data_IF_702998735419
#
_entry.id   IF_702998735419
#
_cell.length_a   1.000
_cell.length_b   1.000
_cell.length_c   1.000
_cell.angle_alpha   90.00
_cell.angle_beta   90.00
_cell.angle_gamma   90.00
#
_symmetry.space_group_name_H-M   'P 1'
#
loop_
_entity.id
_entity.type
_entity.pdbx_description
1 polymer ?
#
# COMPACT_ATOMS: atom_id res chain seq x y z
N UNK A 1 -10.57 -111.03 -72.10
CA UNK A 1 -12.21 -110.32 -72.40
C UNK A 1 -12.19 -108.87 -71.69
N UNK A 2 -11.45 -107.90 -72.03
CA UNK A 2 -11.78 -106.57 -72.95
C UNK A 2 -12.78 -105.50 -72.47
N UNK A 3 -12.28 -104.16 -72.15
CA UNK A 3 -13.08 -103.22 -72.17
C UNK A 3 -14.45 -102.93 -71.19
N UNK A 4 -14.51 -101.57 -70.23
CA UNK A 4 -14.19 -99.95 -70.76
C UNK A 4 -14.94 -99.39 -69.75
N UNK A 5 -13.82 -98.14 -70.12
CA UNK A 5 -15.22 -96.95 -69.79
C UNK A 5 -15.02 -96.69 -68.70
N UNK A 6 -14.45 -95.54 -67.57
CA UNK A 6 -14.60 -93.94 -67.38
C UNK A 6 -15.58 -93.04 -67.14
N UNK A 7 -15.96 -93.09 -65.79
CA UNK A 7 -16.54 -92.04 -65.24
C UNK A 7 -15.68 -91.16 -64.99
N UNK A 8 -16.35 -89.66 -65.45
CA UNK A 8 -15.84 -88.55 -65.62
C UNK A 8 -16.54 -88.02 -64.68
N UNK A 9 -15.65 -86.93 -63.84
CA UNK A 9 -15.42 -86.17 -63.01
C UNK A 9 -14.85 -84.95 -62.46
N UNK A 10 -14.94 -83.60 -63.93
CA UNK A 10 -14.42 -82.22 -63.82
C UNK A 10 -14.80 -81.98 -62.49
N UNK A 11 -13.43 -81.44 -61.87
CA UNK A 11 -12.86 -80.51 -60.77
C UNK A 11 -12.11 -79.39 -61.10
N UNK A 12 -12.88 -78.49 -61.98
CA UNK A 12 -11.67 -77.17 -61.77
C UNK A 12 -11.12 -76.62 -60.63
N UNK A 13 -10.27 -76.89 -59.99
CA UNK A 13 -10.06 -75.82 -58.93
C UNK A 13 -9.56 -75.18 -59.75
N UNK A 14 -9.88 -73.56 -59.63
CA UNK A 14 -9.23 -72.54 -59.75
C UNK A 14 -8.29 -72.19 -58.80
N UNK A 15 -6.55 -72.61 -58.96
CA UNK A 15 -5.40 -72.06 -58.45
C UNK A 15 -5.94 -70.00 -58.60
N UNK A 16 -6.49 -69.75 -57.43
CA UNK A 16 -5.80 -68.23 -57.69
C UNK A 16 -4.10 -68.11 -57.73
N UNK A 17 -3.67 -67.52 -58.63
CA UNK A 17 -2.34 -67.15 -58.92
C UNK A 17 -2.20 -65.97 -57.94
N UNK A 18 -1.36 -66.03 -56.40
CA UNK A 18 -1.11 -65.12 -55.47
C UNK A 18 0.16 -64.05 -56.40
N UNK A 19 -0.17 -63.21 -56.99
CA UNK A 19 0.59 -62.32 -57.65
C UNK A 19 1.63 -61.89 -56.35
N UNK A 20 2.63 -62.25 -56.32
CA UNK A 20 3.45 -62.25 -55.30
C UNK A 20 4.48 -60.53 -55.81
N UNK A 21 5.19 -59.78 -54.86
CA UNK A 21 5.56 -58.62 -55.14
C UNK A 21 6.85 -59.14 -55.36
N UNK A 22 7.31 -58.09 -56.65
CA UNK A 22 8.66 -58.65 -57.25
C UNK A 22 9.69 -58.10 -56.22
N UNK A 23 11.02 -58.62 -56.02
CA UNK A 23 12.25 -58.37 -55.37
C UNK A 23 12.03 -56.79 -55.44
N UNK A 24 12.05 -56.04 -57.12
CA UNK A 24 12.30 -54.38 -57.06
C UNK A 24 10.81 -53.54 -56.57
N UNK A 25 9.81 -54.27 -56.43
CA UNK A 25 9.03 -53.81 -55.66
C UNK A 25 8.87 -53.80 -54.27
N UNK A 26 9.94 -55.23 -53.88
CA UNK A 26 9.85 -55.22 -52.38
C UNK A 26 10.97 -54.03 -51.28
N UNK A 27 12.14 -54.10 -52.45
CA UNK A 27 13.19 -53.37 -51.91
C UNK A 27 12.59 -51.44 -52.32
N UNK A 28 11.83 -51.01 -52.96
CA UNK A 28 10.99 -49.56 -53.47
C UNK A 28 10.11 -49.50 -52.41
N UNK A 29 9.46 -50.52 -52.17
CA UNK A 29 8.33 -50.52 -50.39
C UNK A 29 9.70 -50.53 -49.54
N UNK A 30 10.01 -51.09 -49.47
CA UNK A 30 11.24 -50.98 -48.15
C UNK A 30 11.86 -49.36 -47.99
N UNK A 31 12.56 -48.64 -48.97
CA UNK A 31 13.06 -47.86 -49.32
C UNK A 31 12.12 -46.86 -48.61
N UNK A 32 10.83 -46.64 -48.93
CA UNK A 32 9.71 -45.93 -49.15
C UNK A 32 9.02 -45.91 -47.54
N UNK A 33 9.12 -47.43 -46.92
CA UNK A 33 8.83 -47.30 -45.60
C UNK A 33 10.18 -46.84 -44.58
N UNK A 34 11.05 -46.57 -45.40
CA UNK A 34 12.54 -46.54 -44.06
C UNK A 34 12.08 -45.05 -44.40
N UNK A 35 11.88 -44.03 -45.10
CA UNK A 35 11.96 -42.79 -45.78
C UNK A 35 10.66 -42.18 -44.43
N UNK A 36 9.77 -42.79 -44.75
CA UNK A 36 8.19 -42.36 -44.04
C UNK A 36 8.68 -42.79 -43.02
N UNK A 37 9.24 -43.87 -42.26
CA UNK A 37 9.45 -43.95 -40.92
C UNK A 37 10.70 -43.10 -40.13
N UNK A 38 11.54 -42.78 -40.89
CA UNK A 38 12.52 -41.64 -40.49
C UNK A 38 12.18 -40.57 -40.34
N UNK A 39 10.76 -39.81 -41.41
CA UNK A 39 10.23 -38.72 -41.19
C UNK A 39 9.35 -38.79 -39.72
N UNK A 40 8.66 -39.28 -40.04
CA UNK A 40 7.45 -39.47 -38.59
C UNK A 40 8.36 -39.59 -37.37
N UNK A 41 9.19 -40.57 -36.84
CA UNK A 41 10.72 -40.64 -36.20
C UNK A 41 11.23 -39.05 -35.68
N UNK A 42 11.64 -38.16 -36.71
CA UNK A 42 11.92 -36.76 -36.82
C UNK A 42 11.10 -36.05 -36.33
N UNK A 43 9.52 -36.00 -36.71
CA UNK A 43 8.81 -35.23 -36.06
C UNK A 43 8.36 -35.56 -34.71
N UNK A 44 8.04 -36.55 -34.76
CA UNK A 44 7.44 -37.01 -33.44
C UNK A 44 8.64 -36.56 -32.18
N UNK A 45 9.73 -36.31 -32.52
CA UNK A 45 10.91 -36.30 -31.73
C UNK A 45 11.09 -34.75 -31.19
N UNK A 46 10.93 -34.22 -32.68
CA UNK A 46 10.24 -32.85 -32.64
C UNK A 46 9.46 -32.16 -31.84
N UNK A 47 7.91 -33.01 -31.97
CA UNK A 47 7.00 -32.40 -31.00
C UNK A 47 7.43 -32.92 -29.23
N UNK A 48 7.99 -33.85 -29.35
CA UNK A 48 8.54 -34.53 -27.98
C UNK A 48 9.07 -33.40 -27.63
N UNK A 49 10.02 -33.04 -27.83
CA UNK A 49 11.39 -31.94 -27.61
C UNK A 49 10.62 -30.79 -27.41
N UNK A 50 9.74 -30.05 -28.42
CA UNK A 50 8.87 -29.02 -27.86
C UNK A 50 7.66 -29.04 -26.58
N UNK A 51 7.15 -30.42 -26.74
CA UNK A 51 6.57 -30.27 -25.44
C UNK A 51 7.50 -30.60 -23.96
N UNK A 52 8.28 -30.88 -23.94
CA UNK A 52 9.17 -31.29 -23.17
C UNK A 52 10.19 -29.61 -22.56
N UNK A 53 10.20 -28.95 -23.93
CA UNK A 53 10.88 -27.22 -23.69
C UNK A 53 9.74 -26.67 -22.82
N UNK A 54 8.45 -26.50 -23.74
CA UNK A 54 7.07 -25.92 -22.98
C UNK A 54 6.59 -26.28 -21.20
N UNK A 55 6.72 -27.63 -21.32
CA UNK A 55 6.88 -28.29 -19.73
C UNK A 55 8.03 -27.44 -18.28
N UNK A 56 8.70 -27.92 -19.35
CA UNK A 56 10.34 -26.77 -18.67
C UNK A 56 9.76 -25.17 -18.22
N UNK A 57 9.28 -24.65 -19.54
CA UNK A 57 9.23 -23.11 -19.54
C UNK A 57 7.97 -22.93 -18.08
N UNK A 58 6.92 -23.89 -18.74
CA UNK A 58 5.85 -23.56 -17.60
C UNK A 58 6.08 -23.71 -16.15
N UNK A 59 6.74 -25.15 -16.04
CA UNK A 59 7.55 -25.51 -14.60
C UNK A 59 8.50 -23.86 -13.83
N UNK A 60 9.19 -23.14 -14.98
CA UNK A 60 10.06 -22.45 -14.64
C UNK A 60 8.76 -21.06 -14.63
N UNK A 61 7.79 -20.58 -14.86
CA UNK A 61 7.32 -19.89 -14.96
C UNK A 61 6.37 -19.92 -13.69
N UNK A 62 5.94 -21.16 -13.49
CA UNK A 62 5.10 -20.89 -12.32
C UNK A 62 5.59 -21.17 -11.04
N UNK A 63 7.27 -21.33 -11.37
CA UNK A 63 8.33 -21.22 -9.75
C UNK A 63 8.40 -19.17 -9.59
N UNK A 64 8.69 -18.66 -10.74
CA UNK A 64 8.77 -17.87 -10.46
C UNK A 64 7.62 -16.86 -10.20
N UNK A 65 6.47 -17.16 -10.48
CA UNK A 65 5.10 -16.53 -10.08
C UNK A 65 4.76 -16.85 -8.55
N UNK A 66 5.11 -18.41 -8.03
CA UNK A 66 5.24 -18.06 -6.79
C UNK A 66 5.56 -17.66 -5.59
N UNK A 67 7.21 -17.67 -6.23
CA UNK A 67 8.18 -16.96 -5.66
C UNK A 67 7.46 -15.14 -5.46
N UNK A 68 7.57 -14.62 -6.18
CA UNK A 68 7.04 -13.43 -6.53
C UNK A 68 5.67 -13.42 -5.64
N UNK A 69 4.37 -14.04 -5.44
CA UNK A 69 3.38 -14.33 -4.75
C UNK A 69 3.64 -14.18 -3.33
N UNK A 70 4.35 -15.01 -2.99
CA UNK A 70 5.15 -14.86 -1.62
C UNK A 70 5.70 -13.82 -1.28
N UNK A 71 6.89 -13.64 -2.13
CA UNK A 71 7.21 -12.01 -1.58
C UNK A 71 6.47 -10.86 -1.28
N UNK A 72 5.54 -11.00 -2.25
CA UNK A 72 4.23 -9.62 -2.50
C UNK A 72 3.52 -9.69 -1.20
N UNK A 73 2.94 -10.86 -0.88
CA UNK A 73 2.02 -11.13 0.43
C UNK A 73 2.98 -10.91 1.62
N UNK A 74 4.07 -11.01 1.81
CA UNK A 74 4.86 -10.47 3.01
C UNK A 74 5.33 -9.40 2.96
N UNK A 75 5.67 -8.50 1.57
CA UNK A 75 5.71 -7.20 1.43
C UNK A 75 3.90 -6.51 2.29
N UNK A 76 2.96 -7.17 1.50
CA UNK A 76 1.75 -6.85 1.92
C UNK A 76 1.43 -6.93 3.39
N UNK A 77 1.86 -7.86 4.73
CA UNK A 77 1.78 -8.61 5.77
C UNK A 77 3.35 -7.24 6.77
N UNK A 78 4.35 -6.86 5.69
CA UNK A 78 4.74 -6.06 6.58
C UNK A 78 4.55 -4.84 6.69
N UNK A 79 5.57 -4.13 8.29
CA UNK A 79 5.21 -2.77 8.64
C UNK A 79 5.57 -1.53 7.41
N UNK A 80 7.22 -2.38 6.95
CA UNK A 80 8.06 -1.24 6.27
C UNK A 80 8.82 -1.98 5.50
N UNK A 81 9.58 -1.78 4.36
CA UNK A 81 10.24 -2.14 3.10
C UNK A 81 11.98 -1.60 3.88
N UNK A 82 12.93 -2.76 3.34
CA UNK A 82 14.16 -2.16 3.85
C UNK A 82 14.56 -2.32 2.89
N UNK A 83 15.66 -1.58 2.49
CA UNK A 83 16.13 -1.43 1.16
C UNK A 83 17.69 -1.53 1.23
N UNK A 84 18.63 -1.82 2.23
CA UNK A 84 19.87 -2.08 2.20
C UNK A 84 20.62 -2.75 3.31
N UNK A 85 21.58 -3.35 3.42
CA UNK A 85 22.07 -4.40 4.77
C UNK A 85 22.59 -3.58 6.21
N UNK A 86 22.64 -2.19 5.99
CA UNK A 86 22.83 -1.21 6.76
C UNK A 86 22.04 -0.72 7.60
N UNK A 87 20.39 -0.71 7.25
CA UNK A 87 19.16 -0.19 8.10
C UNK A 87 18.95 -1.49 8.90
N UNK A 88 19.55 -2.87 8.77
CA UNK A 88 19.30 -3.77 9.63
C UNK A 88 19.99 -4.28 11.26
N UNK A 89 19.30 -4.46 11.91
CA UNK A 89 20.11 -4.34 13.30
C UNK A 89 21.09 -5.76 12.99
N UNK A 90 22.35 -5.39 13.76
CA UNK A 90 23.67 -6.38 13.24
C UNK A 90 23.39 -7.71 13.94
N UNK A 91 22.75 -7.98 15.05
CA UNK A 91 22.84 -9.35 15.30
C UNK A 91 21.74 -10.20 13.99
N UNK A 92 21.13 -9.44 13.50
CA UNK A 92 19.82 -9.80 12.37
C UNK A 92 20.71 -10.36 11.29
N UNK A 93 21.66 -9.95 10.90
CA UNK A 93 22.55 -10.28 9.48
C UNK A 93 23.30 -11.69 9.38
N UNK A 94 22.46 -11.99 8.40
CA UNK A 94 23.23 -13.60 8.77
C UNK A 94 24.89 -13.75 8.23
N UNK A 95 25.50 -14.73 9.18
CA UNK A 95 26.97 -14.83 8.92
C UNK A 95 27.05 -14.73 7.44
N UNK A 96 26.39 -15.60 6.36
CA UNK A 96 26.80 -16.08 5.05
C UNK A 96 25.66 -15.28 4.17
N UNK A 97 26.09 -13.72 4.63
CA UNK A 97 25.53 -12.73 3.78
C UNK A 97 25.64 -13.14 2.38
N UNK A 98 24.53 -13.11 1.60
CA UNK A 98 24.82 -12.88 0.08
C UNK A 98 24.08 -10.95 -0.30
N UNK A 99 23.68 -11.36 -1.77
CA UNK A 99 23.49 -9.69 -2.36
C UNK A 99 22.22 -10.07 -1.36
N UNK A 100 21.87 -8.30 -1.27
CA UNK A 100 20.63 -7.90 -0.68
C UNK A 100 19.66 -7.42 -1.61
N UNK A 101 18.48 -8.28 -1.39
CA UNK A 101 17.45 -7.74 -2.29
C UNK A 101 16.53 -7.09 -1.95
N UNK A 102 15.84 -7.46 -1.10
CA UNK A 102 14.86 -6.93 -0.14
C UNK A 102 14.31 -7.04 1.64
N UNK A 103 14.48 -6.44 2.40
CA UNK A 103 14.12 -6.84 3.89
C UNK A 103 12.66 -5.93 4.25
N UNK A 104 12.13 -6.58 4.75
CA UNK A 104 10.59 -6.40 5.54
C UNK A 104 10.58 -6.32 7.23
N UNK A 105 10.37 -5.40 7.74
CA UNK A 105 10.10 -4.96 8.96
C UNK A 105 8.73 -5.54 9.33
N UNK A 106 8.05 -6.28 10.11
CA UNK A 106 7.10 -7.10 10.45
C UNK A 106 6.28 -5.94 11.56
N UNK A 107 5.39 -5.69 11.74
CA UNK A 107 4.55 -5.43 13.10
C UNK A 107 4.64 -6.61 13.93
N UNK A 108 4.09 -6.02 14.90
CA UNK A 108 4.05 -6.95 16.41
C UNK A 108 2.85 -8.00 16.16
N UNK A 109 3.19 -9.12 16.32
CA UNK A 109 3.02 -10.30 15.96
C UNK A 109 1.75 -10.97 17.29
N UNK A 110 0.47 -11.28 16.84
CA UNK A 110 -0.02 -11.80 17.68
C UNK A 110 0.43 -13.46 17.74
N UNK A 111 0.96 -14.16 18.87
CA UNK A 111 1.04 -16.01 18.57
C UNK A 111 0.38 -16.82 18.69
N UNK A 112 -0.76 -16.25 18.99
CA UNK A 112 -1.76 -17.14 19.43
C UNK A 112 -3.50 -16.64 19.44
N UNK A 113 -3.93 -17.42 18.82
CA UNK A 113 -5.68 -16.99 18.76
C UNK A 113 -6.52 -16.77 19.59
N UNK A 114 -5.95 -16.82 20.67
CA UNK A 114 -6.47 -16.46 22.14
C UNK A 114 -5.81 -14.50 22.21
N UNK A 115 -5.18 -14.19 21.98
CA UNK A 115 -4.43 -12.48 21.71
C UNK A 115 -5.74 -11.76 20.94
N UNK A 116 -6.46 -12.12 19.79
CA UNK A 116 -7.47 -11.53 18.99
C UNK A 116 -9.49 -11.57 19.57
N UNK A 117 -9.00 -12.51 20.40
CA UNK A 117 -10.17 -12.81 21.63
C UNK A 117 -10.39 -12.00 22.50
N UNK A 118 -9.37 -11.65 23.99
CA UNK A 118 -9.28 -10.41 24.96
C UNK A 118 -8.71 -9.14 24.33
N UNK A 119 -9.63 -8.47 24.50
CA UNK A 119 -9.25 -7.24 24.17
C UNK A 119 -8.95 -6.28 24.97
N UNK A 120 -8.79 -6.84 26.72
CA UNK A 120 -8.05 -5.75 27.43
C UNK A 120 -6.83 -6.06 27.63
N UNK A 121 -6.19 -7.43 27.53
CA UNK A 121 -4.69 -7.81 28.13
C UNK A 121 -4.45 -8.64 26.52
N UNK A 122 -4.00 -7.85 25.24
CA UNK A 122 -3.27 -8.52 23.95
C UNK A 122 -1.68 -8.97 24.19
N UNK A 123 -1.27 -9.80 24.12
CA UNK A 123 -0.22 -10.38 24.82
C UNK A 123 0.69 -9.99 23.52
N UNK A 124 0.59 -9.15 22.56
CA UNK A 124 1.91 -8.49 21.35
C UNK A 124 2.85 -8.94 21.46
N UNK A 125 3.60 -9.51 20.68
CA UNK A 125 4.85 -10.14 20.62
C UNK A 125 5.67 -9.44 19.67
N UNK A 126 6.74 -8.77 20.01
CA UNK A 126 7.57 -8.03 18.71
C UNK A 126 8.42 -8.69 18.12
N UNK A 127 8.53 -8.81 16.83
CA UNK A 127 9.68 -9.97 16.32
C UNK A 127 10.80 -9.31 15.91
N UNK A 128 11.78 -9.95 16.95
CA UNK A 128 13.21 -9.40 16.47
C UNK A 128 14.04 -9.25 15.48
N UNK A 129 14.10 -9.83 14.63
CA UNK A 129 14.80 -9.28 13.40
C UNK A 129 13.63 -9.63 12.14
N UNK A 130 14.05 -8.75 11.02
CA UNK A 130 13.47 -8.34 9.96
C UNK A 130 13.27 -9.59 9.04
N UNK A 131 12.56 -9.89 8.29
CA UNK A 131 12.36 -10.81 7.24
C UNK A 131 13.50 -10.21 5.77
N UNK A 132 14.30 -11.06 5.32
CA UNK A 132 15.36 -10.84 4.35
C UNK A 132 15.29 -11.59 3.60
N UNK A 133 15.38 -11.11 2.14
CA UNK A 133 16.11 -11.77 1.06
C UNK A 133 17.29 -11.40 0.33
N UNK A 134 18.11 -12.28 0.01
CA UNK A 134 18.91 -12.36 -0.39
C UNK A 134 19.26 -13.18 -1.83
N UNK A 135 20.57 -12.92 -2.50
CA UNK A 135 21.05 -13.43 -3.65
C UNK A 135 21.75 -14.04 -3.29
N UNK A 136 22.50 -15.76 -3.60
CA UNK A 136 23.77 -16.53 -3.35
C UNK A 136 24.28 -16.97 -4.31
N UNK A 137 25.03 -17.15 -5.14
CA UNK A 137 25.74 -17.80 -6.47
C UNK A 137 24.87 -19.27 -6.15
N UNK A 138 24.73 -19.71 -7.43
CA UNK A 138 24.39 -21.34 -7.32
C UNK A 138 25.43 -21.87 -8.37
N UNK A 139 26.40 -22.53 -7.69
CA UNK A 139 27.59 -22.90 -8.87
C UNK A 139 27.52 -24.00 -9.15
N UNK A 140 26.26 -25.12 -8.68
CA UNK A 140 25.91 -25.96 -9.46
C UNK A 140 25.16 -25.92 -10.56
N UNK A 141 24.71 -24.69 -10.97
CA UNK A 141 24.11 -24.50 -12.33
C UNK A 141 24.95 -24.21 -13.38
N UNK A 142 25.31 -25.17 -14.61
CA UNK A 142 25.87 -24.78 -15.63
C UNK A 142 25.62 -24.31 -16.52
N UNK A 143 24.29 -22.89 -16.75
CA UNK A 143 23.55 -22.13 -17.52
C UNK A 143 24.85 -21.16 -18.17
N UNK A 144 23.78 -19.92 -18.80
CA UNK A 144 25.06 -18.95 -19.46
C UNK A 144 25.22 -18.12 -18.39
N UNK A 145 26.04 -17.43 -17.94
CA UNK A 145 26.55 -16.54 -17.10
C UNK A 145 26.41 -16.37 -15.79
N UNK A 146 26.42 -17.57 -15.09
CA UNK A 146 25.91 -18.12 -13.62
C UNK A 146 24.36 -18.19 -13.25
N UNK A 147 24.07 -18.92 -12.12
CA UNK A 147 22.56 -19.07 -11.56
C UNK A 147 22.69 -18.45 -10.63
N UNK A 148 21.66 -17.77 -9.91
CA UNK A 148 21.29 -17.17 -8.35
C UNK A 148 20.25 -18.09 -7.75
N UNK A 149 20.11 -18.35 -6.48
CA UNK A 149 19.18 -18.78 -5.42
C UNK A 149 19.15 -17.57 -4.76
N UNK A 150 17.12 -17.16 -4.42
CA UNK A 150 16.76 -16.37 -3.51
C UNK A 150 16.60 -17.09 -2.45
N UNK A 151 17.07 -17.08 -1.05
CA UNK A 151 16.93 -16.85 0.21
C UNK A 151 16.19 -15.98 0.56
N UNK A 152 15.18 -16.39 1.48
CA UNK A 152 14.58 -15.89 2.52
C UNK A 152 15.55 -16.19 4.26
N UNK A 153 16.08 -15.08 4.84
CA UNK A 153 16.09 -15.33 6.29
C UNK A 153 14.91 -14.90 7.45
N UNK A 154 14.54 -15.52 7.81
CA UNK A 154 13.27 -14.71 9.00
C UNK A 154 12.91 -15.74 10.03
N UNK A 155 12.04 -15.40 10.93
CA UNK A 155 10.99 -15.92 11.59
C UNK A 155 10.44 -16.87 10.60
N UNK A 156 10.41 -18.21 11.17
CA UNK A 156 9.18 -19.28 10.62
C UNK A 156 7.98 -19.08 10.60
N UNK A 157 7.39 -19.41 10.08
CA UNK A 157 5.80 -20.03 9.95
C UNK A 157 5.76 -21.04 11.58
N UNK A 158 4.81 -21.32 11.43
CA UNK A 158 3.95 -22.65 12.31
C UNK A 158 3.04 -23.05 11.06
N UNK A 159 2.10 -24.21 11.45
CA UNK A 159 1.35 -24.70 10.55
C UNK A 159 -0.05 -23.57 10.85
N UNK A 160 -0.41 -23.08 11.46
CA UNK A 160 -1.30 -21.82 11.58
C UNK A 160 -1.09 -20.77 10.63
N UNK A 161 0.24 -20.49 10.20
CA UNK A 161 0.78 -19.36 9.72
C UNK A 161 0.92 -18.21 10.67
N UNK A 162 1.34 -18.51 11.85
CA UNK A 162 1.59 -17.37 12.57
C UNK A 162 3.11 -17.41 12.84
N UNK A 163 3.64 -16.47 12.75
CA UNK A 163 5.40 -16.53 12.90
C UNK A 163 5.90 -16.68 14.22
N UNK A 164 6.88 -17.55 14.15
CA UNK A 164 7.77 -17.68 15.49
C UNK A 164 8.78 -17.05 15.78
N UNK A 165 8.87 -16.18 16.77
CA UNK A 165 9.54 -14.54 16.76
C UNK A 165 11.14 -15.19 16.88
N UNK A 166 11.65 -16.21 17.90
CA UNK A 166 12.55 -16.93 18.37
C UNK A 166 13.19 -18.13 17.79
N UNK A 167 12.39 -18.44 16.49
CA UNK A 167 13.15 -19.79 15.34
C UNK A 167 13.55 -18.61 13.61
N UNK A 168 14.50 -18.50 13.84
CA UNK A 168 14.92 -18.14 12.35
C UNK A 168 15.56 -18.93 11.33
N UNK A 169 15.10 -18.98 10.51
CA UNK A 169 15.85 -19.78 9.20
C UNK A 169 16.07 -19.17 8.07
N UNK A 170 16.56 -19.61 7.23
CA UNK A 170 16.69 -19.85 5.83
C UNK A 170 16.10 -21.02 5.29
N UNK A 171 15.39 -20.46 4.17
CA UNK A 171 14.62 -21.02 2.96
C UNK A 171 14.68 -20.51 1.62
N UNK A 172 14.49 -21.63 0.83
CA UNK A 172 15.01 -21.56 -0.59
C UNK A 172 13.77 -21.35 -0.98
N UNK A 173 14.19 -19.83 -1.65
CA UNK A 173 11.95 -19.70 -2.18
C UNK A 173 12.18 -19.64 -3.89
N UNK A 174 12.97 -19.26 -4.38
CA UNK A 174 13.51 -20.16 -5.77
C UNK A 174 14.82 -20.07 -6.29
N UNK A 175 15.18 -20.74 -7.48
CA UNK A 175 16.82 -20.70 -7.99
C UNK A 175 16.37 -20.32 -9.47
N UNK A 176 17.45 -20.56 -9.91
CA UNK A 176 17.37 -20.15 -11.48
C UNK A 176 17.46 -18.55 -11.46
N UNK A 177 17.56 -17.79 -11.05
CA UNK A 177 18.06 -16.24 -11.67
C UNK A 177 18.94 -15.92 -12.22
N UNK A 178 18.51 -15.24 -12.90
CA UNK A 178 19.81 -14.74 -13.57
C UNK A 178 20.95 -13.87 -13.41
N UNK A 179 22.32 -13.74 -13.69
CA UNK A 179 22.90 -12.93 -13.61
C UNK A 179 23.15 -11.44 -13.96
N UNK A 180 21.54 -11.02 -14.58
CA UNK A 180 21.39 -10.02 -15.26
C UNK A 180 19.85 -9.82 -15.64
N UNK A 181 18.93 -8.64 -15.45
CA UNK A 181 17.50 -9.30 -15.89
C UNK A 181 17.63 -8.46 -17.42
N UNK A 182 16.41 -8.94 -17.74
CA UNK A 182 16.32 -9.09 -19.24
C UNK A 182 15.61 -7.99 -19.67
N UNK A 183 14.69 -7.74 -19.20
CA UNK A 183 13.70 -6.24 -19.33
C UNK A 183 14.02 -5.39 -18.16
N UNK A 184 13.21 -3.66 -18.67
CA UNK A 184 13.41 -3.40 -17.86
C UNK A 184 12.04 -2.81 -17.71
N UNK A 185 11.47 -3.36 -16.02
CA UNK A 185 10.60 -3.43 -15.08
C UNK A 185 10.37 -1.52 -14.84
N UNK A 186 9.41 -0.90 -15.56
CA UNK A 186 9.06 0.65 -15.27
C UNK A 186 9.11 0.89 -14.10
N UNK A 187 9.74 2.22 -13.01
CA UNK A 187 9.58 2.55 -12.31
C UNK A 187 8.96 4.03 -12.41
N UNK A 188 7.98 4.09 -11.17
CA UNK A 188 7.31 5.40 -11.29
C UNK A 188 8.56 6.47 -10.54
N UNK A 189 9.43 6.49 -10.93
CA UNK A 189 10.68 7.73 -10.56
C UNK A 189 10.00 9.22 -10.31
N UNK A 190 9.04 9.46 -10.83
CA UNK A 190 8.26 10.80 -11.25
C UNK A 190 7.52 10.98 -10.27
N UNK A 191 6.91 10.15 -9.00
CA UNK A 191 6.78 10.02 -8.24
C UNK A 191 7.64 9.77 -6.90
N UNK A 192 8.85 9.65 -7.00
CA UNK A 192 10.03 9.61 -6.02
C UNK A 192 9.91 7.61 -5.92
N UNK A 193 9.43 7.04 -6.86
CA UNK A 193 10.34 5.54 -6.46
C UNK A 193 11.76 5.32 -6.58
N UNK A 194 12.13 4.70 -6.01
CA UNK A 194 13.53 4.49 -6.43
C UNK A 194 13.42 2.79 -6.83
N UNK A 195 14.57 2.72 -8.01
CA UNK A 195 14.58 1.62 -8.88
C UNK A 195 15.95 0.94 -8.37
N UNK A 196 16.23 -0.15 -7.55
CA UNK A 196 17.36 -1.09 -7.95
C UNK A 196 17.86 -2.42 -8.68
N UNK A 197 18.53 -2.82 -9.28
CA UNK A 197 18.97 -3.63 -9.99
C UNK A 197 19.81 -4.58 -9.46
N UNK A 198 19.33 -6.00 -8.75
CA UNK A 198 20.80 -7.11 -8.11
C UNK A 198 20.63 -8.83 -8.80
N UNK A 199 21.31 -8.53 -9.43
CA UNK A 199 21.29 -9.85 -10.82
C UNK A 199 20.09 -9.98 -11.32
N UNK A 200 19.69 -10.96 -11.89
CA UNK A 200 18.12 -10.57 -12.33
C UNK A 200 17.55 -10.28 -11.41
N UNK A 201 17.41 -9.59 -10.42
CA UNK A 201 16.13 -9.19 -9.88
C UNK A 201 16.52 -7.77 -10.32
N UNK A 202 14.61 -6.63 -10.46
CA UNK A 202 14.33 -5.51 -10.48
C UNK A 202 13.34 -5.22 -9.47
N UNK A 203 14.24 -4.10 -8.71
CA UNK A 203 12.86 -3.97 -7.32
C UNK A 203 12.56 -2.24 -7.03
N UNK A 204 11.87 -2.14 -7.04
CA UNK A 204 11.05 -0.63 -7.25
C UNK A 204 10.34 -0.46 -5.43
N UNK A 205 10.73 0.42 -4.86
CA UNK A 205 10.62 0.69 -3.50
C UNK A 205 9.91 2.03 -3.55
N UNK A 206 8.80 2.62 -2.81
CA UNK A 206 8.10 3.80 -3.36
C UNK A 206 8.74 4.46 -1.91
N UNK A 207 8.50 5.86 -2.07
CA UNK A 207 9.37 6.73 -1.32
C UNK A 207 9.08 6.54 0.15
N UNK A 208 8.20 6.31 0.63
CA UNK A 208 8.00 5.66 1.90
C UNK A 208 8.28 4.29 2.39
N UNK A 209 8.72 3.46 1.90
CA UNK A 209 9.20 2.26 1.92
C UNK A 209 7.90 1.32 2.39
N UNK A 210 6.88 2.02 1.86
CA UNK A 210 5.34 1.46 2.07
C UNK A 210 5.11 0.14 0.68
N UNK A 211 5.71 0.22 -0.40
CA UNK A 211 5.41 -0.56 -1.69
C UNK A 211 6.42 -1.21 -2.02
N UNK A 212 6.49 -2.38 -2.77
CA UNK A 212 7.57 -2.52 -3.46
C UNK A 212 6.67 -3.79 -4.34
N UNK A 213 7.63 -3.24 -5.83
CA UNK A 213 7.06 -4.21 -6.93
C UNK A 213 9.12 -4.72 -7.42
N UNK A 214 8.67 -5.82 -7.34
CA UNK A 214 9.56 -6.86 -7.81
C UNK A 214 9.62 -7.52 -9.40
N UNK A 215 10.81 -7.45 -9.85
CA UNK A 215 10.58 -8.50 -11.07
C UNK A 215 11.65 -9.32 -10.70
N UNK A 216 11.60 -10.59 -11.47
CA UNK A 216 12.31 -11.55 -11.48
C UNK A 216 12.69 -12.24 -13.04
N UNK A 217 14.01 -12.18 -13.37
CA UNK A 217 14.19 -12.60 -14.75
C UNK A 217 15.09 -13.98 -13.94
N UNK A 218 14.76 -15.21 -15.00
CA UNK A 218 14.97 -16.42 -14.62
C UNK A 218 15.43 -17.36 -15.81
N UNK A 219 16.53 -18.20 -15.78
CA UNK A 219 16.74 -19.15 -16.82
C UNK A 219 16.89 -20.33 -16.92
N UNK A 220 16.27 -21.28 -17.93
CA UNK A 220 16.70 -22.69 -17.85
C UNK A 220 17.08 -23.37 -18.61
N UNK A 221 18.25 -24.22 -18.41
CA UNK A 221 18.18 -24.92 -20.42
C UNK A 221 18.06 -26.33 -20.46
N UNK A 222 17.17 -25.66 -21.69
CA UNK A 222 16.09 -26.54 -22.53
C UNK A 222 17.07 -27.50 -23.60
N UNK A 223 16.33 -28.53 -24.28
CA UNK A 223 16.77 -29.92 -24.36
C UNK A 223 18.11 -28.86 -26.04
N UNK A 224 18.93 -29.75 -26.20
CA UNK A 224 20.18 -29.42 -27.29
C UNK A 224 20.94 -27.96 -26.92
N UNK A 225 21.30 -27.68 -25.93
CA UNK A 225 21.73 -27.10 -25.21
C UNK A 225 20.70 -24.86 -25.24
N UNK A 226 19.72 -25.21 -25.62
CA UNK A 226 18.88 -24.02 -25.61
C UNK A 226 18.84 -23.83 -24.32
N UNK A 227 18.57 -22.33 -24.21
CA UNK A 227 17.91 -21.42 -23.28
C UNK A 227 16.52 -20.92 -23.21
N UNK A 228 15.96 -20.98 -22.13
CA UNK A 228 14.51 -20.24 -22.28
C UNK A 228 14.69 -19.34 -20.87
N UNK A 229 13.98 -18.29 -21.20
CA UNK A 229 14.22 -16.88 -20.02
C UNK A 229 12.46 -16.65 -20.05
N UNK A 230 12.62 -16.25 -18.51
CA UNK A 230 11.19 -15.73 -18.04
C UNK A 230 11.40 -14.75 -16.88
N UNK A 231 10.81 -13.73 -17.94
CA UNK A 231 10.86 -12.40 -16.67
C UNK A 231 9.44 -11.88 -16.33
N UNK A 232 9.33 -11.69 -14.96
CA UNK A 232 7.76 -11.36 -14.61
C UNK A 232 8.27 -11.01 -13.21
N UNK A 233 7.39 -9.62 -13.11
CA UNK A 233 7.06 -8.52 -12.16
C UNK A 233 5.70 -8.53 -11.32
N UNK A 234 5.88 -7.92 -10.14
CA UNK A 234 4.50 -8.22 -9.39
C UNK A 234 4.60 -7.19 -8.10
N UNK A 235 3.61 -6.56 -7.64
CA UNK A 235 3.56 -5.00 -6.70
C UNK A 235 2.43 -5.79 -5.39
N UNK A 236 3.15 -5.25 -4.13
CA UNK A 236 2.61 -5.24 -2.99
C UNK A 236 2.32 -3.86 -2.35
N UNK A 237 1.62 -3.48 -1.67
CA UNK A 237 1.50 -2.17 -0.58
C UNK A 237 1.29 -3.17 0.70
N UNK A 238 2.33 -2.47 1.53
CA UNK A 238 1.93 -3.08 2.89
C UNK A 238 0.97 -2.41 3.35
N UNK A 239 0.13 -3.19 3.67
CA UNK A 239 -1.52 -3.24 4.32
C UNK A 239 -1.06 -2.60 5.94
N UNK A 240 -0.12 -2.68 6.25
CA UNK A 240 -0.25 -2.74 7.89
C UNK A 240 0.14 -0.93 8.53
N UNK A 241 -0.04 -0.54 9.05
CA UNK A 241 -0.21 1.57 8.74
C UNK A 241 1.28 0.82 9.90
N UNK A 242 2.33 1.98 9.71
CA UNK A 242 3.90 1.95 9.97
C UNK A 242 3.51 3.40 10.80
N UNK A 243 3.32 3.26 12.30
CA UNK A 243 3.93 4.40 13.36
C UNK A 243 5.10 5.74 12.55
N UNK A 244 6.10 4.59 12.12
CA UNK A 244 7.04 5.39 11.89
C UNK A 244 7.38 6.13 10.34
N UNK A 245 6.45 5.86 9.63
CA UNK A 245 5.88 6.42 8.72
C UNK A 245 4.63 7.32 8.87
N UNK A 246 3.89 6.85 9.05
CA UNK A 246 2.97 8.41 9.94
C UNK A 246 3.97 9.01 10.52
N UNK A 247 5.02 8.76 10.79
CA UNK A 247 6.33 10.19 11.35
C UNK A 247 7.83 10.79 10.40
N UNK A 248 7.09 10.88 9.77
CA UNK A 248 8.29 12.33 9.30
C UNK A 248 7.64 13.30 8.63
N UNK A 249 6.20 13.53 8.64
CA UNK A 249 5.68 14.85 8.75
C UNK A 249 5.43 15.43 10.20
N UNK A 250 6.89 15.62 10.84
CA UNK A 250 6.65 16.03 12.05
C UNK A 250 7.83 15.40 13.45
N UNK A 251 8.46 14.61 13.48
CA UNK A 251 9.25 14.23 14.44
C UNK A 251 10.60 14.92 15.04
N UNK A 252 10.96 15.96 14.17
CA UNK A 252 11.80 16.99 14.22
C UNK A 252 11.28 18.25 14.98
N UNK A 253 9.89 18.07 15.16
CA UNK A 253 9.28 19.26 15.73
C UNK A 253 8.82 19.32 16.86
N UNK A 254 8.40 18.02 17.23
CA UNK A 254 7.80 17.60 18.70
C UNK A 254 7.96 17.04 19.23
N UNK A 255 9.52 17.14 20.35
CA UNK A 255 9.59 16.71 21.63
C UNK A 255 8.49 16.88 23.07
N UNK A 256 7.75 15.73 22.43
CA UNK A 256 6.68 15.55 23.29
C UNK A 256 6.84 14.12 23.81
N UNK A 257 7.33 13.47 24.76
CA UNK A 257 7.50 12.74 26.16
C UNK A 257 6.80 13.78 27.40
N UNK A 258 5.18 13.67 26.89
CA UNK A 258 4.30 13.79 28.07
C UNK A 258 3.09 13.16 27.77
N UNK A 259 2.63 12.20 28.77
CA UNK A 259 1.17 11.79 29.13
C UNK A 259 -0.44 12.50 28.55
N UNK A 260 0.23 13.39 27.45
CA UNK A 260 -0.88 14.34 27.21
C UNK A 260 -1.34 14.28 26.17
N UNK A 261 -1.41 13.13 25.27
CA UNK A 261 -1.93 13.49 23.49
C UNK A 261 -3.44 13.17 23.76
N UNK A 262 -4.01 14.06 22.75
CA UNK A 262 -5.35 14.09 22.86
C UNK A 262 -5.94 12.86 22.03
N UNK A 263 -5.41 12.23 21.22
CA UNK A 263 -5.68 10.83 20.19
C UNK A 263 -5.73 9.56 20.85
N UNK A 264 -6.00 8.53 20.71
CA UNK A 264 -5.91 7.59 20.90
C UNK A 264 -4.92 6.70 19.98
N UNK A 265 -4.94 7.27 18.93
CA UNK A 265 -4.16 7.21 17.97
C UNK A 265 -3.52 8.50 17.42
N UNK A 266 -2.55 8.75 17.95
CA UNK A 266 -2.12 10.39 16.71
C UNK A 266 -1.45 9.98 15.20
N UNK A 267 -1.69 10.87 14.57
CA UNK A 267 -2.26 11.95 15.22
C UNK A 267 -3.78 12.88 14.93
N UNK A 268 -4.03 13.34 15.53
CA UNK A 268 -5.50 13.86 14.94
C UNK A 268 -5.30 15.24 14.01
N UNK A 269 -5.55 15.29 12.92
CA UNK A 269 -4.85 15.98 12.05
C UNK A 269 -6.26 16.21 11.20
N UNK A 270 -6.88 17.29 11.12
CA UNK A 270 -7.81 17.48 9.76
C UNK A 270 -6.72 18.47 8.43
N UNK A 271 -7.16 17.71 7.34
CA UNK A 271 -6.30 18.05 6.03
C UNK A 271 -5.05 18.71 6.59
N UNK A 272 -4.59 17.64 7.45
CA UNK A 272 -2.75 17.70 7.84
C UNK A 272 -2.20 18.48 9.06
N UNK A 273 -3.78 19.46 9.38
CA UNK A 273 -3.35 20.14 10.67
C UNK A 273 -3.73 19.75 11.91
N UNK A 274 -2.88 19.85 12.39
CA UNK A 274 -2.83 19.00 13.35
C UNK A 274 -3.05 19.66 15.48
N UNK A 275 -4.15 18.90 16.17
CA UNK A 275 -4.54 19.71 17.41
C UNK A 275 -3.58 19.72 18.28
N UNK A 276 -3.01 20.27 18.79
CA UNK A 276 -1.85 19.94 19.98
C UNK A 276 -2.69 20.51 21.22
N UNK A 277 -3.72 20.92 21.79
CA UNK A 277 -4.03 20.81 23.09
C UNK A 277 -5.41 20.05 23.40
N UNK A 278 -5.71 19.83 24.93
CA UNK A 278 -6.80 18.74 25.32
C UNK A 278 -7.80 19.34 25.06
N UNK A 279 -8.78 20.15 24.01
CA UNK A 279 -9.73 20.95 24.02
C UNK A 279 -9.17 21.05 22.15
N UNK A 280 -10.76 20.52 21.63
CA UNK A 280 -10.34 20.48 20.11
C UNK A 280 -11.82 21.54 19.90
N UNK A 281 -11.66 22.51 19.19
CA UNK A 281 -13.51 23.26 18.46
C UNK A 281 -12.87 23.44 16.95
N UNK A 282 -13.42 22.50 16.55
CA UNK A 282 -13.80 22.56 15.06
C UNK A 282 -14.74 23.78 14.38
N UNK A 283 -14.57 24.82 13.78
CA UNK A 283 -15.47 25.93 12.49
C UNK A 283 -15.55 25.39 11.36
N UNK A 284 -16.83 24.79 10.85
CA UNK A 284 -16.70 23.96 9.56
C UNK A 284 -18.12 25.31 8.86
N UNK A 285 -17.64 25.86 7.98
CA UNK A 285 -18.34 26.50 6.76
C UNK A 285 -19.13 25.32 6.46
N UNK A 286 -20.21 25.81 5.81
CA UNK A 286 -21.80 25.72 5.06
C UNK A 286 -22.37 26.27 4.51
N UNK A 287 -21.59 26.94 4.01
CA UNK A 287 -21.69 28.10 3.14
C UNK A 287 -22.66 27.16 1.70
N UNK A 288 -23.10 27.59 1.04
CA UNK A 288 -23.93 27.29 -0.46
C UNK A 288 -22.72 26.71 -1.33
N UNK A 289 -21.62 27.81 -1.11
CA UNK A 289 -20.21 27.35 -2.33
C UNK A 289 -19.47 26.24 -2.12
N UNK A 290 -19.54 26.02 -0.44
CA UNK A 290 -18.74 24.42 0.04
C UNK A 290 -19.58 23.50 -0.50
N UNK A 291 -20.83 23.20 -1.53
CA UNK A 291 -21.53 22.69 -2.39
C UNK A 291 -20.81 22.25 -3.81
N UNK A 292 -20.24 23.46 -4.26
CA UNK A 292 -19.87 23.41 -5.50
C UNK A 292 -18.32 23.58 -5.72
N UNK A 293 -17.68 23.61 -4.59
CA UNK A 293 -16.06 23.78 -4.45
C UNK A 293 -15.83 22.05 -4.38
N UNK A 294 -14.64 22.12 -5.36
CA UNK A 294 -14.14 20.59 -5.15
C UNK A 294 -12.81 20.40 -4.19
N UNK A 295 -12.69 19.30 -3.51
CA UNK A 295 -11.59 18.87 -2.35
C UNK A 295 -11.69 17.20 -2.70
N UNK A 296 -10.02 16.91 -2.51
CA UNK A 296 -9.99 15.31 -2.35
C UNK A 296 -10.80 14.67 -3.35
N UNK A 297 -10.98 15.04 -4.82
CA UNK A 297 -12.34 14.47 -5.46
C UNK A 297 -13.70 14.21 -4.88
N UNK A 298 -13.64 14.99 -4.10
CA UNK A 298 -15.41 15.42 -3.71
C UNK A 298 -15.44 16.97 -3.35
N UNK A 299 -17.20 16.97 -3.30
CA UNK A 299 -17.05 19.02 -2.74
C UNK A 299 -16.77 18.76 -1.50
N UNK A 300 -16.53 20.03 -1.30
CA UNK A 300 -15.59 20.41 -0.29
C UNK A 300 -16.29 20.37 1.51
N UNK A 301 -17.24 20.52 1.43
CA UNK A 301 -18.49 20.17 2.58
C UNK A 301 -18.31 18.41 3.17
N UNK A 302 -18.44 17.67 1.94
CA UNK A 302 -17.72 16.23 1.98
C UNK A 302 -16.72 15.77 2.56
N UNK A 303 -15.55 16.37 1.99
CA UNK A 303 -14.23 16.73 2.46
C UNK A 303 -14.37 16.58 3.43
N UNK A 304 -14.77 17.95 4.04
CA UNK A 304 -14.46 18.22 5.29
C UNK A 304 -15.14 17.39 6.74
N UNK A 305 -16.50 16.68 6.09
CA UNK A 305 -17.45 16.12 7.22
C UNK A 305 -16.25 14.83 7.42
N UNK A 306 -15.83 14.38 6.42
CA UNK A 306 -14.90 13.37 6.05
C UNK A 306 -13.51 12.91 7.36
N UNK A 307 -13.22 13.97 6.70
CA UNK A 307 -11.85 14.59 7.71
C UNK A 307 -11.96 14.78 9.03
N UNK A 308 -13.10 15.69 9.53
CA UNK A 308 -13.36 15.65 10.99
C UNK A 308 -13.98 14.57 11.29
N UNK A 309 -15.09 13.78 11.02
CA UNK A 309 -14.96 12.38 11.56
C UNK A 309 -14.35 11.48 11.55
N UNK A 310 -13.18 11.50 10.91
CA UNK A 310 -12.20 10.74 10.79
C UNK A 310 -11.31 10.94 12.49
N UNK A 311 -11.31 12.53 12.43
CA UNK A 311 -10.46 12.82 13.58
C UNK A 311 -11.27 12.65 14.90
N UNK A 312 -12.32 13.23 15.02
CA UNK A 312 -13.53 12.93 16.25
C UNK A 312 -13.35 11.09 16.44
N UNK A 313 -13.60 10.62 15.82
CA UNK A 313 -13.70 9.11 15.69
C UNK A 313 -12.53 8.61 16.81
N UNK A 314 -11.05 9.03 16.55
CA UNK A 314 -9.73 8.79 16.94
C UNK A 314 -9.28 9.71 18.55
N UNK A 315 -10.11 10.76 18.71
CA UNK A 315 -10.06 11.08 20.04
C UNK A 315 -10.21 10.44 20.83
N UNK A 316 -9.31 10.43 22.03
CA UNK A 316 -9.34 10.23 23.84
C UNK A 316 -10.29 10.31 24.34
N UNK A 317 -10.93 9.00 25.19
CA UNK A 317 -12.35 9.79 26.15
C UNK A 317 -11.47 10.80 27.53
N UNK A 318 -11.97 12.05 27.50
CA UNK A 318 -11.61 12.98 28.78
C UNK A 318 -11.46 14.49 27.54
N UNK A 319 -11.10 14.05 26.78
CA UNK A 319 -10.73 15.63 25.13
C UNK A 319 -11.82 16.40 25.39
N UNK A 320 -11.72 17.44 25.74
CA UNK A 320 -13.07 18.40 25.38
C UNK A 320 -12.86 18.56 23.92
N UNK A 321 -14.00 18.76 23.84
CA UNK A 321 -14.82 18.58 22.14
C UNK A 321 -15.47 19.51 22.22
N UNK A 322 -15.61 20.52 20.66
CA UNK A 322 -16.51 21.34 20.14
C UNK A 322 -17.05 21.78 18.68
N UNK A 323 -17.72 21.41 17.87
CA UNK A 323 -17.76 21.58 16.81
C UNK A 323 -19.13 22.37 16.49
N UNK A 324 -18.64 23.62 15.70
CA UNK A 324 -19.44 24.46 15.38
C UNK A 324 -19.78 24.29 13.90
N UNK A 325 -20.54 24.98 13.15
CA UNK A 325 -21.25 25.24 11.89
C UNK A 325 -21.42 26.75 11.56
N UNK A 326 -20.95 27.00 10.80
CA UNK A 326 -21.65 28.34 10.36
C UNK A 326 -21.56 28.85 8.86
N UNK A 327 -22.26 29.47 9.15
CA UNK A 327 -23.33 30.18 7.70
C UNK A 327 -23.13 31.71 7.72
N UNK A 328 -24.72 31.86 7.47
CA UNK A 328 -24.71 32.99 8.03
C UNK A 328 -25.09 33.71 9.44
N UNK A 329 -24.57 32.66 10.49
CA UNK A 329 -24.41 32.67 11.77
C UNK A 329 -23.73 31.74 12.19
N UNK A 330 -23.29 31.09 13.38
CA UNK A 330 -22.96 29.91 13.62
C UNK A 330 -23.78 29.25 14.96
N UNK A 331 -23.83 27.95 14.60
CA UNK A 331 -24.42 26.92 15.52
C UNK A 331 -23.70 25.79 16.30
N UNK A 332 -23.70 25.79 17.21
CA UNK A 332 -22.92 25.12 18.23
C UNK A 332 -23.32 23.92 18.28
N UNK A 333 -22.69 22.89 18.55
CA UNK A 333 -22.85 21.55 18.66
C UNK A 333 -23.48 21.18 20.60
N UNK A 334 -22.81 21.44 20.95
CA UNK A 334 -23.17 22.10 22.61
C UNK A 334 -22.86 23.85 22.94
N UNK A 335 -24.02 24.30 24.00
CA UNK A 335 -23.75 25.64 24.86
C UNK A 335 -22.11 25.65 25.00
N UNK A 336 -21.58 24.56 25.14
CA UNK A 336 -20.15 24.73 25.64
C UNK A 336 -19.58 23.44 25.45
N UNK A 337 -17.82 23.50 25.37
CA UNK A 337 -17.40 22.29 25.24
C UNK A 337 -17.80 21.03 26.22
N UNK A 338 -17.38 19.67 25.61
CA UNK A 338 -17.56 18.55 26.41
C UNK A 338 -17.11 17.44 26.27
N UNK A 339 -16.29 16.89 27.09
CA UNK A 339 -15.60 16.03 27.46
C UNK A 339 -15.87 14.57 26.70
N UNK A 340 -15.60 14.13 25.68
CA UNK A 340 -15.11 13.02 24.77
C UNK A 340 -15.25 11.54 25.57
N UNK A 341 -16.75 10.78 25.06
CA UNK A 341 -16.72 9.72 25.42
C UNK A 341 -17.59 9.22 24.77
N UNK A 342 -17.88 7.71 24.46
CA UNK A 342 -18.63 7.43 23.33
C UNK A 342 -20.04 7.69 22.97
N UNK A 343 -20.69 8.57 23.95
CA UNK A 343 -22.20 9.12 23.34
C UNK A 343 -21.87 10.48 23.01
N UNK A 344 -20.79 11.19 23.37
CA UNK A 344 -20.86 12.42 22.78
C UNK A 344 -19.78 12.48 21.33
N UNK A 345 -19.14 11.26 21.41
CA UNK A 345 -18.85 11.22 20.02
C UNK A 345 -19.62 10.96 19.12
N UNK A 346 -20.33 10.08 19.40
CA UNK A 346 -21.32 9.73 18.68
C UNK A 346 -22.44 11.16 17.85
N UNK A 347 -22.63 12.07 19.36
CA UNK A 347 -23.40 12.81 19.17
C UNK A 347 -22.81 13.94 18.17
N UNK A 348 -21.82 13.79 18.00
CA UNK A 348 -20.38 14.89 17.21
C UNK A 348 -20.28 14.27 15.94
N UNK A 349 -20.11 12.88 15.71
CA UNK A 349 -20.34 12.22 14.20
C UNK A 349 -21.23 12.46 13.75
N UNK A 350 -22.94 12.49 14.30
CA UNK A 350 -24.03 12.52 13.73
C UNK A 350 -23.87 14.48 13.25
N UNK A 351 -23.90 14.90 14.03
CA UNK A 351 -23.96 16.27 13.63
C UNK A 351 -23.02 16.77 12.74
N UNK A 352 -21.52 16.27 12.38
CA UNK A 352 -20.77 16.60 11.37
C UNK A 352 -21.58 15.70 10.22
N UNK A 353 -22.07 14.20 9.87
CA UNK A 353 -22.73 14.08 9.23
C UNK A 353 -24.15 14.83 8.64
N UNK A 354 -24.76 15.18 9.07
CA UNK A 354 -26.19 16.06 9.08
C UNK A 354 -25.83 17.15 8.25
N UNK A 355 -24.32 18.11 8.78
CA UNK A 355 -24.28 19.46 8.01
C UNK A 355 -24.45 18.99 6.29
N UNK A 356 -25.46 20.41 6.01
CA UNK A 356 -25.96 20.68 4.80
C UNK A 356 -25.14 22.27 4.36
N UNK A 357 -25.34 22.66 2.61
CA UNK A 357 -24.95 24.01 2.68
C UNK A 357 -26.10 24.48 2.43
N UNK A 358 -26.07 25.68 2.82
CA UNK A 358 -26.89 26.98 3.12
C UNK A 358 -26.37 27.90 3.00
N UNK A 359 -26.66 29.30 3.24
CA UNK A 359 -25.82 30.28 3.03
C UNK A 359 -25.04 31.11 2.66
N UNK A 360 -24.92 32.09 3.15
CA UNK A 360 -23.18 32.79 2.93
C UNK A 360 -22.20 32.99 4.17
N UNK A 361 -21.25 33.24 3.76
CA UNK A 361 -20.13 32.88 5.48
C UNK A 361 -19.62 34.22 5.88
N UNK A 362 -20.20 33.83 7.02
CA UNK A 362 -19.93 34.70 8.31
C UNK A 362 -19.80 33.92 9.86
N UNK A 363 -18.07 33.57 9.88
CA UNK A 363 -17.62 33.00 11.02
C UNK A 363 -17.72 34.12 12.50
N UNK A 364 -17.90 35.19 12.27
CA UNK A 364 -17.54 36.12 13.04
C UNK A 364 -18.24 35.95 14.54
N UNK A 365 -19.34 36.33 14.46
CA UNK A 365 -20.36 36.15 16.03
C UNK A 365 -19.60 34.37 16.57
N UNK A 366 -19.64 33.56 15.86
CA UNK A 366 -18.88 32.57 16.59
C UNK A 366 -17.54 32.47 17.17
N UNK A 367 -16.90 32.98 16.19
CA UNK A 367 -15.75 32.75 16.35
C UNK A 367 -14.91 33.91 17.62
N UNK A 368 -15.73 35.48 18.05
CA UNK A 368 -15.67 36.12 18.98
C UNK A 368 -16.71 35.45 20.04
N UNK A 369 -17.29 34.38 20.56
CA UNK A 369 -18.11 33.88 21.55
C UNK A 369 -16.38 32.75 22.13
N UNK A 370 -15.89 32.20 21.25
CA UNK A 370 -14.71 31.10 20.94
C UNK A 370 -13.34 31.70 21.68
N UNK A 371 -13.51 33.07 20.90
CA UNK A 371 -11.96 33.93 21.82
C UNK A 371 -12.19 34.33 23.22
N UNK A 372 -13.77 34.08 23.49
CA UNK A 372 -13.98 34.88 25.14
C UNK A 372 -13.71 33.93 26.43
N UNK A 373 -14.26 32.23 25.25
CA UNK A 373 -14.18 31.46 26.56
C UNK A 373 -12.65 30.94 26.99
N UNK A 374 -12.20 30.92 28.03
CA UNK A 374 -11.01 30.44 29.19
C UNK A 374 -10.67 29.86 28.33
N UNK A 375 -11.53 28.29 28.49
CA UNK A 375 -11.59 26.95 27.98
C UNK A 375 -10.39 27.04 26.34
N UNK A 376 -11.08 27.54 25.70
CA UNK A 376 -10.74 27.60 24.26
C UNK A 376 -9.15 27.69 23.80
N UNK A 377 -8.76 26.63 23.82
CA UNK A 377 -7.19 27.22 23.68
C UNK A 377 -6.79 26.93 21.99
N UNK A 378 -7.69 26.23 21.06
CA UNK A 378 -7.05 26.11 19.66
C UNK A 378 -8.66 25.66 18.82
N UNK A 379 -8.25 26.67 17.74
CA UNK A 379 -9.73 26.41 16.94
C UNK A 379 -9.06 25.88 15.26
N UNK A 380 -9.49 24.91 14.94
CA UNK A 380 -9.54 24.83 13.65
C UNK A 380 -10.89 25.10 12.56
N UNK A 381 -10.32 26.15 11.45
CA UNK A 381 -11.28 26.72 10.82
C UNK A 381 -11.13 26.54 8.92
N UNK A 382 -12.00 25.59 8.96
CA UNK A 382 -12.33 25.09 7.57
C UNK A 382 -13.54 25.74 6.71
N UNK A 383 -12.90 26.41 5.48
CA UNK A 383 -13.91 27.33 4.24
C UNK A 383 -13.29 27.37 3.01
N UNK A 384 -14.49 27.64 2.57
CA UNK A 384 -13.88 27.85 1.50
C UNK A 384 -14.46 28.82 0.83
N UNK A 385 -15.12 29.94 1.89
CA UNK A 385 -16.53 31.42 1.57
C UNK A 385 -15.17 32.93 1.52
N UNK A 386 -15.48 33.58 0.71
CA UNK A 386 -15.48 34.53 0.61
C UNK A 386 -16.17 35.75 2.33
N UNK A 387 -15.96 36.51 3.00
CA UNK A 387 -16.75 37.19 4.08
C UNK A 387 -16.11 38.78 4.28
N UNK A 388 -16.71 39.54 4.77
CA UNK A 388 -16.08 40.85 5.35
C UNK A 388 -14.98 40.36 6.25
N UNK A 389 -13.96 40.76 6.01
CA UNK A 389 -12.83 40.70 7.05
C UNK A 389 -12.47 41.97 8.41
N UNK A 390 -13.78 42.48 8.13
CA UNK A 390 -13.42 44.04 8.90
C UNK A 390 -14.96 44.69 9.33
N UNK A 391 -15.64 44.67 10.81
CA UNK A 391 -16.73 44.97 11.27
C UNK A 391 -16.92 45.36 12.99
N UNK A 392 -17.84 45.63 13.21
CA UNK A 392 -17.22 46.13 14.74
C UNK A 392 -17.06 44.87 15.87
N UNK A 393 -15.94 45.44 16.78
CA UNK A 393 -15.60 44.52 17.73
C UNK A 393 -14.91 45.54 18.90
N UNK A 394 -15.61 45.15 19.98
CA UNK A 394 -15.61 45.67 21.08
C UNK A 394 -15.80 47.43 20.96
N UNK A 395 -16.94 47.63 20.05
CA UNK A 395 -17.53 48.89 20.44
C UNK A 395 -16.40 49.99 19.16
N UNK A 396 -15.78 48.96 18.55
CA UNK A 396 -14.88 49.65 17.32
C UNK A 396 -14.90 49.36 16.15
N UNK A 397 -15.12 49.88 14.88
CA UNK A 397 -14.97 48.84 13.46
C UNK A 397 -13.33 48.88 13.25
N UNK A 398 -13.09 47.27 12.92
CA UNK A 398 -11.49 47.23 12.83
C UNK A 398 -11.41 45.61 11.67
N UNK A 399 -10.79 45.75 11.49
CA UNK A 399 -10.59 44.11 10.85
C UNK A 399 -10.58 42.92 12.11
N UNK A 400 -11.12 42.15 12.20
CA UNK A 400 -11.25 40.66 12.77
C UNK A 400 -9.90 39.88 13.55
N UNK A 401 -9.22 40.20 12.37
CA UNK A 401 -7.98 39.18 12.78
C UNK A 401 -6.46 40.26 13.80
N UNK A 402 -7.14 42.02 13.84
CA UNK A 402 -7.05 42.87 14.80
C UNK A 402 -7.75 42.47 15.98
N UNK A 403 -8.81 42.38 15.82
CA UNK A 403 -9.38 42.63 17.38
C UNK A 403 -9.11 40.77 18.09
N UNK A 404 -8.89 39.52 17.52
CA UNK A 404 -8.57 38.76 17.81
C UNK A 404 -7.49 38.50 18.13
N UNK A 405 -6.47 39.78 17.73
CA UNK A 405 -4.69 39.83 18.09
C UNK A 405 -5.07 40.20 19.81
N UNK A 406 -5.96 41.63 19.82
CA UNK A 406 -6.11 41.80 20.86
C UNK A 406 -7.37 41.53 21.66
N UNK A 407 -8.06 40.19 21.59
CA UNK A 407 -8.55 39.37 22.52
C UNK A 407 -7.27 38.63 23.09
N UNK A 408 -6.57 38.16 22.49
CA UNK A 408 -5.33 37.36 22.90
C UNK A 408 -4.10 38.18 23.90
N UNK A 409 -4.23 39.29 23.72
CA UNK A 409 -3.33 39.91 24.42
C UNK A 409 -4.11 40.39 25.91
N UNK A 410 -5.48 40.51 25.73
CA UNK A 410 -6.44 40.47 27.39
C UNK A 410 -6.61 39.16 27.82
N UNK A 411 -6.19 37.89 27.04
CA UNK A 411 -6.27 37.08 27.91
C UNK A 411 -4.53 36.64 28.67
N UNK A 412 -4.21 36.53 27.83
CA UNK A 412 -2.58 37.16 28.63
C UNK A 412 -2.59 37.45 29.70
N UNK A 413 -3.49 38.51 29.37
CA UNK A 413 -3.18 40.09 30.87
C UNK A 413 -3.85 39.23 31.77
N UNK A 414 -4.87 38.11 31.88
CA UNK A 414 -5.77 37.55 32.78
C UNK A 414 -5.22 35.97 33.02
N UNK A 415 -3.88 35.92 32.93
CA UNK A 415 -3.38 34.72 33.11
C UNK A 415 -3.69 33.35 32.12
N UNK A 416 -4.63 33.69 31.15
CA UNK A 416 -5.22 32.16 30.08
C UNK A 416 -4.30 32.52 29.03
N UNK A 417 -4.00 31.20 28.50
CA UNK A 417 -3.51 30.90 27.31
C UNK A 417 -4.40 31.61 26.15
N UNK A 418 -3.38 32.18 25.13
CA UNK A 418 -3.75 32.76 23.93
C UNK A 418 -4.58 31.57 23.02
N UNK A 419 -5.51 32.17 22.48
CA UNK A 419 -6.59 30.88 21.74
C UNK A 419 -5.44 31.09 20.46
N UNK A 420 -5.31 30.10 19.91
CA UNK A 420 -4.44 29.85 18.36
C UNK A 420 -5.78 29.26 17.37
N UNK A 421 -5.77 30.17 16.20
CA UNK A 421 -6.94 29.57 14.83
C UNK A 421 -5.72 29.08 14.02
N UNK A 422 -6.06 28.03 13.69
CA UNK A 422 -5.77 27.51 12.37
C UNK A 422 -6.97 27.26 11.07
N UNK A 423 -6.07 27.75 10.09
CA UNK A 423 -7.57 27.62 8.84
C UNK A 423 -7.04 26.86 7.82
N UNK A 424 -8.12 26.31 7.06
CA UNK A 424 -7.90 25.19 6.45
C UNK A 424 -8.69 25.89 4.99
N UNK A 425 -8.22 26.78 4.12
CA UNK A 425 -8.76 27.03 3.06
C UNK A 425 -9.01 26.22 1.68
N UNK A 426 -10.27 25.84 1.74
CA UNK A 426 -10.57 24.97 0.56
C UNK A 426 -10.97 25.71 -0.66
N UNK A 427 -10.50 24.75 -2.06
CA UNK A 427 -11.00 24.58 -3.24
C UNK A 427 -10.36 26.44 -3.70
N UNK A 428 -10.16 27.79 -2.85
CA UNK A 428 -9.47 29.10 -3.27
C UNK A 428 -8.53 29.13 -2.11
N UNK A 429 -7.68 29.70 -2.69
CA UNK A 429 -6.59 30.45 -1.50
C UNK A 429 -7.23 32.11 -0.91
N UNK A 430 -7.75 31.38 0.42
CA UNK A 430 -7.94 32.63 1.26
C UNK A 430 -6.67 33.00 2.15
N UNK A 431 -5.46 31.94 2.27
CA UNK A 431 -4.20 32.07 3.18
C UNK A 431 -3.40 33.45 2.57
N UNK A 432 -3.24 33.00 1.22
CA UNK A 432 -2.63 34.33 0.56
C UNK A 432 -2.33 35.85 1.38
N UNK A 433 -1.81 36.72 1.32
CA UNK A 433 -1.24 37.98 1.59
C UNK A 433 -2.86 38.54 1.41
N UNK A 434 -3.22 39.32 2.07
CA UNK A 434 -4.46 39.89 2.24
C UNK A 434 -5.31 39.11 2.65
N UNK A 435 -5.47 37.52 2.35
CA UNK A 435 -6.77 36.75 2.52
C UNK A 435 -7.04 36.65 3.93
N UNK A 436 -8.61 36.82 4.14
CA UNK A 436 -9.02 36.83 5.41
C UNK A 436 -8.22 35.47 6.64
N UNK A 437 -8.44 34.73 5.89
CA UNK A 437 -7.74 33.28 6.97
C UNK A 437 -6.32 33.46 7.49
N UNK A 438 -5.22 33.73 6.36
CA UNK A 438 -4.40 34.24 6.50
C UNK A 438 -3.98 35.20 7.73
N UNK A 439 -4.94 36.15 7.50
CA UNK A 439 -4.66 37.37 8.58
C UNK A 439 -4.99 36.86 9.52
N UNK A 440 -5.87 36.23 10.41
CA UNK A 440 -6.52 35.48 11.44
C UNK A 440 -5.55 34.40 11.55
N UNK A 441 -5.39 33.93 10.97
CA UNK A 441 -4.22 32.54 11.35
C UNK A 441 -2.98 33.59 12.08
N UNK A 442 -2.18 33.97 11.10
CA UNK A 442 -0.80 34.90 11.49
C UNK A 442 -1.66 35.45 12.57
N UNK A 443 -2.20 36.69 13.14
CA UNK A 443 -2.46 37.85 13.91
C UNK A 443 -2.50 36.55 15.17
N UNK A 444 -3.16 35.63 15.22
CA UNK A 444 -3.79 34.02 16.24
C UNK A 444 -2.92 33.08 16.99
N UNK A 445 -1.36 33.61 16.05
CA UNK A 445 -0.14 32.17 16.07
C UNK A 445 -0.83 31.17 15.87
N UNK A 446 -1.65 30.71 14.97
CA UNK A 446 -2.38 29.61 13.93
C UNK A 446 -0.66 29.56 12.70
N UNK A 447 -1.18 29.07 11.84
CA UNK A 447 -1.30 28.58 10.41
C UNK A 447 -1.90 28.71 9.49
N UNK A 448 -2.48 29.14 8.19
CA UNK A 448 -2.99 28.73 7.09
C UNK A 448 -2.76 28.11 5.89
N UNK A 449 -3.62 26.81 5.97
CA UNK A 449 -3.12 25.50 4.81
C UNK A 449 -4.32 25.99 3.60
N UNK A 450 -3.97 25.40 2.44
CA UNK A 450 -4.75 25.24 1.01
C UNK A 450 -4.81 24.16 0.91
N UNK A 451 -5.56 23.30 0.40
CA UNK A 451 -6.45 22.17 -0.19
C UNK A 451 -7.37 22.53 -1.19
N UNK A 452 -6.76 22.17 -2.43
CA UNK A 452 -7.26 22.22 -3.83
C UNK A 452 -7.82 21.42 -3.86
#
# INVERSE_FOLDING_TARGET
MFNYLKKRFSRRSKQKVINGFTLAELLVASAISAVVLSIAYSLVNVILTSNKNDNTNIALSTKIENALGFVVDEVKSSKNVISSWSDLPTRCIPQNKGEFVLGLTLPDQALTNDSYKNKTNVNWKKVDCPIVYSLKQDTSYKGRGGSFKLFRSGPQLDQKGFYIPTKVSETLISDRIKYQPDDVMPCNTAEGWTQRKVRGIIICTSPFNKAAEIGISAETVLQANKYSTVTKSSGGYAKIQDENLIGDIGSSFFNLDNNEQPCSSPPCCVFGRCSTTNEQTYYIDVSLSMSWCSAKGKNCLEAAKEEVIGVIAKLKNGVMLQVVKFNGYSTFLWPASKAVNPETKAQAINFVRSLRPGGGTNPWNGLMKSMQDQNVSQIILISDGYTNSSGSCNGKNQKYADCFAQFNKQREGKGWDPVKIDSISLGLDFCKKGGWMGEISNKTNGKCDIIM
#
